data_IF_401814447470
#
_entry.id   IF_401814447470
#
_cell.length_a   1.000
_cell.length_b   1.000
_cell.length_c   1.000
_cell.angle_alpha   90.00
_cell.angle_beta   90.00
_cell.angle_gamma   90.00
#
_symmetry.space_group_name_H-M   'P 1'
#
loop_
_entity.id
_entity.type
_entity.pdbx_description
1 polymer ?
#
# COMPACT_ATOMS: atom_id res chain seq x y z
N UNK A 1 4.79 -7.98 14.32
CA UNK A 1 4.04 -9.39 14.10
C UNK A 1 3.53 -9.23 12.47
N UNK A 2 3.15 -10.18 11.95
CA UNK A 2 2.89 -10.70 10.79
C UNK A 2 1.00 -11.48 10.63
N UNK A 3 -0.10 -11.06 9.74
CA UNK A 3 -1.55 -12.01 9.75
C UNK A 3 -1.68 -11.55 8.81
N UNK A 4 -2.53 -12.73 8.00
CA UNK A 4 -2.78 -13.00 6.81
C UNK A 4 -4.21 -13.11 6.90
N UNK A 5 -5.12 -11.87 6.10
CA UNK A 5 -6.22 -12.17 5.88
C UNK A 5 -7.06 -12.58 4.76
N UNK A 6 -8.00 -12.51 4.50
CA UNK A 6 -8.58 -12.65 3.06
C UNK A 6 -9.30 -11.53 2.47
N UNK A 7 -9.18 -10.59 1.55
CA UNK A 7 -10.22 -9.92 1.58
C UNK A 7 -11.09 -10.00 0.17
N UNK A 8 -12.37 -9.34 1.26
CA UNK A 8 -13.78 -9.50 0.54
C UNK A 8 -13.63 -9.06 -1.22
N UNK A 9 -14.31 -10.35 -1.82
CA UNK A 9 -13.84 -9.87 -3.59
C UNK A 9 -12.48 -9.90 -4.16
N UNK A 10 -11.34 -10.50 -3.62
CA UNK A 10 -10.02 -10.54 -3.83
C UNK A 10 -9.42 -11.73 -3.29
N UNK A 11 -8.04 -11.32 -3.28
CA UNK A 11 -6.95 -12.28 -3.10
C UNK A 11 -6.68 -12.18 -1.37
N UNK A 12 -5.90 -12.75 -0.65
CA UNK A 12 -5.38 -12.84 0.26
C UNK A 12 -4.55 -11.65 0.69
N UNK A 13 -4.37 -10.63 1.83
CA UNK A 13 -3.54 -9.94 2.15
C UNK A 13 -2.68 -10.27 3.32
N UNK A 14 -1.39 -10.34 3.17
CA UNK A 14 -0.45 -9.76 4.73
C UNK A 14 -0.80 -8.74 5.24
N UNK A 15 -0.89 -8.33 6.30
CA UNK A 15 -0.66 -7.04 7.49
C UNK A 15 0.33 -7.45 8.33
N UNK A 16 1.48 -5.87 8.55
CA UNK A 16 2.29 -6.48 9.41
C UNK A 16 2.89 -4.54 9.79
N UNK A 17 3.38 -4.44 10.86
CA UNK A 17 3.89 -3.50 11.38
C UNK A 17 5.33 -3.41 10.45
N UNK A 18 6.02 -1.98 9.76
CA UNK A 18 7.14 -2.15 9.26
C UNK A 18 7.18 -0.77 9.56
N UNK A 19 8.62 -0.50 9.73
CA UNK A 19 9.60 0.65 9.75
C UNK A 19 9.52 1.16 8.20
N UNK A 20 8.96 2.23 8.10
CA UNK A 20 9.31 2.82 6.02
C UNK A 20 9.67 3.99 6.61
N UNK A 21 10.78 4.51 5.72
CA UNK A 21 11.13 5.89 4.86
C UNK A 21 10.37 6.84 5.31
N UNK A 22 10.39 7.91 5.80
CA UNK A 22 9.40 8.91 5.84
C UNK A 22 9.77 9.89 4.67
N UNK A 23 8.64 10.30 3.48
CA UNK A 23 8.95 11.06 3.19
C UNK A 23 8.82 12.64 3.22
N UNK A 24 8.46 13.04 4.44
CA UNK A 24 8.72 14.12 4.80
C UNK A 24 9.19 14.46 6.28
N UNK A 25 9.54 13.83 6.27
CA UNK A 25 10.32 13.80 8.06
C UNK A 25 11.58 14.53 7.45
N UNK A 26 11.81 15.72 7.98
CA UNK A 26 12.31 16.68 7.95
C UNK A 26 14.18 16.46 7.78
N UNK A 27 14.76 14.99 8.40
CA UNK A 27 16.16 14.96 7.96
C UNK A 27 16.04 13.84 7.41
N UNK A 28 17.42 13.42 6.65
CA UNK A 28 18.18 12.17 6.18
C UNK A 28 17.98 11.25 6.89
N UNK A 29 16.93 10.36 6.09
CA UNK A 29 17.16 9.17 6.94
C UNK A 29 15.66 8.59 8.09
N UNK A 30 14.73 9.61 8.07
CA UNK A 30 13.86 9.68 9.05
C UNK A 30 13.12 8.75 9.09
N UNK A 31 12.33 7.81 10.00
CA UNK A 31 11.87 6.65 9.71
C UNK A 31 10.32 6.56 10.45
N UNK A 32 9.74 6.20 9.84
CA UNK A 32 8.20 6.26 10.10
C UNK A 32 7.67 4.69 10.58
N UNK A 33 6.94 4.53 11.61
CA UNK A 33 6.27 3.42 11.85
C UNK A 33 4.63 2.81 10.53
N UNK A 34 4.66 2.18 9.99
CA UNK A 34 3.94 1.84 9.17
C UNK A 34 2.93 0.60 9.77
N UNK A 35 1.52 0.24 9.34
CA UNK A 35 0.68 -1.23 8.89
C UNK A 35 0.56 -1.20 7.92
N UNK A 36 1.48 -2.07 7.42
CA UNK A 36 1.69 -2.24 5.89
C UNK A 36 1.35 -3.89 5.60
N UNK A 37 0.05 -3.24 4.41
CA UNK A 37 -0.86 -4.60 3.82
C UNK A 37 0.17 -4.78 2.11
N UNK A 38 0.49 -6.21 2.28
CA UNK A 38 0.69 -6.65 0.73
C UNK A 38 0.05 -7.89 0.25
N UNK A 39 -0.15 -7.77 -0.92
CA UNK A 39 -0.59 -7.99 -1.75
C UNK A 39 -0.08 -8.62 -2.93
N UNK A 40 0.58 -9.81 -2.84
CA UNK A 40 1.74 -9.96 -3.73
C UNK A 40 2.62 -8.71 -4.78
N UNK A 41 1.56 -7.87 -6.10
CA UNK A 41 2.42 -7.34 -6.34
C UNK A 41 1.85 -5.47 -5.54
N UNK A 42 1.17 -5.79 -4.70
CA UNK A 42 0.19 -4.08 -4.13
C UNK A 42 1.08 -4.18 -3.01
N UNK A 43 1.42 -2.87 -2.27
CA UNK A 43 1.97 -2.86 -0.71
C UNK A 43 1.14 -1.05 -1.11
N UNK A 44 0.77 -1.26 0.10
CA UNK A 44 -0.59 -0.69 0.87
C UNK A 44 0.07 0.10 2.31
N UNK A 45 0.69 0.78 2.19
CA UNK A 45 1.15 1.54 3.94
C UNK A 45 0.37 2.53 4.24
N UNK A 46 -0.03 2.51 5.67
CA UNK A 46 -1.00 2.88 6.77
C UNK A 46 -0.28 3.75 8.00
N UNK A 47 -0.17 4.96 8.15
CA UNK A 47 0.37 5.34 9.52
C UNK A 47 -0.07 5.94 10.59
N UNK A 48 -1.68 5.60 10.62
CA UNK A 48 -3.01 5.79 11.83
C UNK A 48 -3.28 4.01 11.34
N UNK A 49 -3.63 3.63 12.84
CA UNK A 49 -4.13 2.25 12.99
C UNK A 49 -4.55 2.10 14.51
N UNK A 50 -5.19 0.68 14.55
CA UNK A 50 -5.48 0.81 15.91
C UNK A 50 -4.52 -0.19 16.79
N UNK A 51 -4.11 0.02 17.92
CA UNK A 51 -3.25 -0.57 18.54
C UNK A 51 -3.40 -2.05 18.46
N UNK A 52 -4.67 -1.96 18.65
CA UNK A 52 -4.74 -3.33 19.07
C UNK A 52 -5.58 -3.97 17.64
N UNK A 53 -4.96 -4.10 16.17
CA UNK A 53 -5.49 -4.21 15.06
C UNK A 53 -4.57 -6.08 15.08
N UNK A 54 -4.01 -5.95 15.69
CA UNK A 54 -3.82 -7.79 15.65
C UNK A 54 -4.35 -8.81 16.47
N UNK A 55 -5.30 -8.40 17.11
CA UNK A 55 -6.72 -9.17 17.54
C UNK A 55 -7.95 -9.18 16.70
N UNK A 56 -7.90 -8.25 15.96
CA UNK A 56 -8.97 -7.75 14.97
C UNK A 56 -9.51 -9.37 14.49
N UNK A 57 -10.53 -9.54 13.89
CA UNK A 57 -10.65 -10.38 13.24
C UNK A 57 -10.49 -9.88 11.49
N UNK A 58 -10.51 -10.96 10.36
CA UNK A 58 -9.58 -10.94 8.89
C UNK A 58 -10.60 -9.66 8.48
N UNK A 59 -11.98 -9.79 8.93
CA UNK A 59 -13.07 -8.77 8.23
C UNK A 59 -13.12 -7.33 8.52
N UNK A 60 -12.60 -7.41 10.01
CA UNK A 60 -12.17 -6.08 10.57
C UNK A 60 -11.42 -5.47 9.96
N UNK A 61 -9.97 -6.26 9.40
CA UNK A 61 -8.46 -6.19 8.38
C UNK A 61 -9.21 -5.56 7.33
N UNK A 62 -10.09 -6.04 6.81
CA UNK A 62 -10.63 -6.10 5.31
C UNK A 62 -10.96 -4.40 5.04
N UNK A 63 -12.08 -4.05 6.46
CA UNK A 63 -12.46 -2.58 6.59
C UNK A 63 -11.46 -1.75 6.82
N UNK A 64 -11.03 -2.23 7.60
CA UNK A 64 -9.52 -1.27 8.07
C UNK A 64 -8.69 -0.71 6.55
N UNK A 65 -8.54 -1.93 5.74
CA UNK A 65 -8.32 -1.43 4.36
C UNK A 65 -8.43 -1.00 3.77
N UNK A 66 -10.02 -0.87 3.37
CA UNK A 66 -10.65 -0.45 2.33
C UNK A 66 -11.50 1.03 2.74
N UNK A 67 -11.23 1.24 3.76
CA UNK A 67 -11.52 2.80 4.51
C UNK A 67 -10.62 3.43 4.30
N UNK A 68 -9.28 2.70 4.58
CA UNK A 68 -7.80 3.90 4.71
C UNK A 68 -7.09 4.07 3.18
N UNK A 69 -7.54 3.12 2.43
CA UNK A 69 -7.78 3.07 0.95
C UNK A 69 -8.50 2.96 0.14
N UNK A 70 -9.67 4.19 0.15
CA UNK A 70 -10.51 3.80 -0.85
C UNK A 70 -10.02 4.01 -1.95
N UNK A 71 -11.02 2.74 -2.78
CA UNK A 71 -10.77 2.34 -4.16
C UNK A 71 -11.45 3.65 -4.70
N UNK A 72 -10.59 4.39 -5.44
CA UNK A 72 -11.14 5.48 -6.43
C UNK A 72 -11.37 4.40 -7.52
N UNK A 73 -12.89 3.77 -7.87
CA UNK A 73 -13.93 3.10 -8.64
C UNK A 73 -13.60 4.53 -9.78
N UNK A 74 -12.76 5.26 -9.56
CA UNK A 74 -13.21 6.41 -11.16
C UNK A 74 -11.69 7.03 -11.46
N UNK A 75 -10.34 5.98 -11.20
CA UNK A 75 -9.62 6.12 -12.24
C UNK A 75 -9.54 4.87 -13.63
N UNK A 76 -10.28 5.91 -14.59
CA UNK A 76 -10.70 5.64 -15.50
C UNK A 76 -9.17 5.60 -16.40
N UNK A 77 -8.09 4.47 -16.63
CA UNK A 77 -6.68 4.86 -17.30
C UNK A 77 -6.60 6.19 -17.90
N UNK A 78 -5.98 6.84 -17.85
CA UNK A 78 -5.57 7.72 -19.02
C UNK A 78 -3.87 7.24 -19.00
N UNK A 79 -4.11 6.06 -19.93
CA UNK A 79 -2.77 5.13 -20.49
C UNK A 79 -3.15 6.12 -21.88
N UNK A 80 -2.39 7.00 -21.48
CA UNK A 80 -2.53 8.03 -23.06
C UNK A 80 -1.03 7.57 -23.49
N UNK A 81 -0.29 6.70 -24.04
CA UNK A 81 0.70 6.59 -24.55
C UNK A 81 2.09 7.21 -25.17
N UNK A 82 2.87 7.87 -23.80
CA UNK A 82 4.23 8.73 -24.03
C UNK A 82 4.64 7.45 -23.84
N UNK A 83 4.93 6.92 -25.09
CA UNK A 83 6.29 6.15 -25.53
C UNK A 83 7.67 6.65 -25.69
N UNK A 84 8.36 6.66 -24.36
CA UNK A 84 9.63 7.08 -24.66
C UNK A 84 10.00 6.71 -26.25
N UNK A 85 10.22 7.23 -27.07
CA UNK A 85 10.85 7.16 -28.47
C UNK A 85 12.35 6.94 -27.73
N UNK A 86 13.31 5.76 -28.09
CA UNK A 86 14.22 5.47 -28.28
C UNK A 86 14.55 6.22 -29.81
N UNK A 87 15.32 7.34 -29.29
CA UNK A 87 16.35 8.21 -30.20
C UNK A 87 17.59 7.54 -30.41
N UNK A 88 17.93 6.56 -31.38
CA UNK A 88 18.93 5.82 -31.80
C UNK A 88 19.94 7.12 -31.71
N UNK A 89 21.21 6.97 -31.58
CA UNK A 89 22.57 7.69 -32.30
C UNK A 89 22.64 7.66 -33.48
N UNK A 90 22.93 8.97 -34.29
CA UNK A 90 24.30 9.10 -34.84
C UNK A 90 24.22 10.86 -35.29
N UNK A 91 25.46 11.20 -34.81
CA UNK A 91 26.64 11.71 -35.78
C UNK A 91 27.86 12.17 -35.21
#
# INVERSE_FOLDING_TARGET
MARTFRFPGGGFWTVAEWTSPDPRGAGAGAMRQVLRFNSGARILELTQWPDDWASLPGDALAELLAKSFPRDVQRENPTDFHRRAVDPEAR
#
